data_IF_984298477829
#
_entry.id   IF_984298477829
#
_cell.length_a   1.000
_cell.length_b   1.000
_cell.length_c   1.000
_cell.angle_alpha   90.00
_cell.angle_beta   90.00
_cell.angle_gamma   90.00
#
_symmetry.space_group_name_H-M   'P 1'
#
loop_
_entity.id
_entity.type
_entity.pdbx_description
1 polymer ?
#
# COMPACT_ATOMS: atom_id res chain seq x y z
N UNK A 1 -23.48 13.84 -3.08
CA UNK A 1 -21.87 13.88 -2.51
C UNK A 1 -21.11 15.18 -3.16
N UNK A 2 -20.68 16.64 -2.01
CA UNK A 2 -19.94 17.22 -2.68
C UNK A 2 -18.91 17.12 -4.07
N UNK A 3 -18.36 18.13 -5.07
CA UNK A 3 -17.89 17.53 -5.79
C UNK A 3 -16.23 18.03 -5.20
N UNK A 4 -15.54 16.84 -5.19
CA UNK A 4 -14.08 17.07 -5.24
C UNK A 4 -13.52 17.11 -5.90
N UNK A 5 -13.15 18.65 -6.66
CA UNK A 5 -12.86 19.04 -7.57
C UNK A 5 -11.20 19.00 -7.62
N UNK A 6 -10.47 19.20 -6.47
CA UNK A 6 -9.15 18.81 -6.56
C UNK A 6 -8.88 17.24 -6.99
N UNK A 7 -9.45 16.27 -6.32
CA UNK A 7 -9.69 14.93 -7.09
C UNK A 7 -9.93 14.40 -8.90
N UNK A 8 -10.85 14.98 -9.10
CA UNK A 8 -11.48 14.63 -10.43
C UNK A 8 -10.09 16.09 -11.37
N UNK A 9 -9.36 17.04 -10.76
CA UNK A 9 -8.53 17.77 -12.04
C UNK A 9 -7.04 16.62 -11.95
N UNK A 10 -6.85 15.66 -11.19
CA UNK A 10 -5.70 14.69 -11.21
C UNK A 10 -5.46 13.83 -12.14
N UNK A 11 -6.22 13.52 -13.33
CA UNK A 11 -6.03 12.68 -14.30
C UNK A 11 -5.68 13.55 -15.23
N UNK A 12 -5.81 14.59 -15.37
CA UNK A 12 -5.15 15.77 -16.83
C UNK A 12 -3.96 16.52 -16.23
N UNK A 13 -3.82 16.08 -14.69
CA UNK A 13 -2.22 16.17 -14.39
C UNK A 13 -1.01 15.60 -14.71
N UNK A 14 -1.79 14.04 -15.22
CA UNK A 14 -0.99 13.25 -15.49
C UNK A 14 -0.10 12.86 -16.81
N UNK A 15 -0.42 13.69 -17.38
CA UNK A 15 -0.07 14.28 -18.69
C UNK A 15 1.43 14.35 -18.62
N UNK A 16 1.75 15.68 -17.47
CA UNK A 16 3.22 16.38 -17.06
C UNK A 16 3.62 15.38 -15.63
N UNK A 17 2.85 15.52 -14.73
CA UNK A 17 3.11 14.25 -13.83
C UNK A 17 3.36 13.18 -13.31
N UNK A 18 3.01 12.01 -13.95
CA UNK A 18 2.67 10.65 -13.92
C UNK A 18 3.10 10.19 -12.66
N UNK A 19 4.34 10.07 -12.20
CA UNK A 19 4.58 10.37 -11.14
C UNK A 19 3.67 10.58 -9.54
N UNK A 20 3.22 11.40 -10.06
CA UNK A 20 1.97 11.71 -9.10
C UNK A 20 0.73 10.79 -8.53
N UNK A 21 0.62 9.52 -9.24
CA UNK A 21 -0.51 8.52 -8.72
C UNK A 21 0.36 7.61 -8.44
N UNK A 22 1.79 7.32 -8.38
CA UNK A 22 2.61 6.06 -8.31
C UNK A 22 2.48 5.81 -6.57
N UNK A 23 1.95 5.20 -6.12
CA UNK A 23 2.35 4.86 -4.53
C UNK A 23 3.85 4.31 -4.66
N UNK A 24 4.62 4.05 -3.06
CA UNK A 24 5.45 3.26 -3.02
C UNK A 24 5.08 2.31 -2.41
N UNK A 25 3.97 1.90 -1.72
CA UNK A 25 3.47 0.79 -1.24
C UNK A 25 2.20 0.18 -1.44
N UNK A 26 1.78 -0.94 -2.35
CA UNK A 26 0.43 -1.22 -2.56
C UNK A 26 0.03 -2.18 -1.50
N UNK A 27 -0.74 -2.46 -0.15
CA UNK A 27 -1.46 -3.42 0.64
C UNK A 27 -2.54 -3.76 0.18
N UNK A 28 -2.98 -4.92 0.86
CA UNK A 28 -4.78 -5.07 0.69
C UNK A 28 -5.34 -4.05 2.07
N UNK A 29 -4.39 -4.16 3.31
CA UNK A 29 -5.32 -3.05 4.24
C UNK A 29 -4.31 -3.20 5.20
N UNK A 30 -4.06 -1.89 6.18
CA UNK A 30 -2.97 -1.94 7.17
C UNK A 30 -2.63 -3.00 8.48
N UNK A 31 -3.31 -4.35 8.15
CA UNK A 31 -2.52 -5.58 8.86
C UNK A 31 -1.48 -5.86 8.00
N UNK A 32 -0.81 -5.37 6.72
CA UNK A 32 0.62 -5.77 6.14
C UNK A 32 1.49 -4.77 6.21
N UNK A 33 1.06 -3.91 7.30
CA UNK A 33 2.20 -2.73 7.36
C UNK A 33 2.77 -3.21 8.73
N UNK A 34 4.42 -3.50 8.32
CA UNK A 34 5.02 -3.63 9.56
C UNK A 34 5.61 -2.34 10.29
N UNK A 35 4.62 -1.39 10.51
CA UNK A 35 4.46 -0.32 11.63
C UNK A 35 6.29 -0.04 12.91
N UNK A 36 6.90 -1.15 13.15
CA UNK A 36 8.11 -1.57 13.99
C UNK A 36 8.94 -1.09 12.94
N UNK A 37 8.89 -1.45 11.66
CA UNK A 37 9.76 -1.57 10.25
C UNK A 37 10.08 -0.17 9.94
N UNK A 38 8.87 0.31 9.86
CA UNK A 38 8.48 2.10 9.50
C UNK A 38 9.37 3.02 10.47
N UNK A 39 8.84 2.55 11.81
CA UNK A 39 9.64 3.81 12.54
C UNK A 39 11.03 3.19 12.78
N UNK A 40 11.81 2.03 12.91
CA UNK A 40 12.75 1.64 12.45
C UNK A 40 13.68 2.30 11.08
N UNK A 41 13.20 2.41 10.40
CA UNK A 41 13.56 3.49 9.24
C UNK A 41 13.25 4.72 9.09
N UNK A 42 13.18 5.45 10.65
CA UNK A 42 12.74 6.70 10.18
C UNK A 42 11.38 7.60 9.98
N UNK A 43 10.16 7.04 10.23
CA UNK A 43 9.24 7.39 9.86
C UNK A 43 8.69 7.56 11.36
N UNK A 44 8.05 8.62 11.19
CA UNK A 44 7.68 9.21 13.34
C UNK A 44 6.24 8.68 13.22
N UNK A 45 5.84 9.59 12.17
CA UNK A 45 3.97 9.62 12.08
C UNK A 45 3.39 9.09 11.11
N UNK A 46 1.74 8.42 10.86
CA UNK A 46 1.38 8.72 10.26
C UNK A 46 0.10 9.03 9.88
N UNK A 47 -0.54 9.11 8.63
CA UNK A 47 -1.71 10.20 8.36
C UNK A 47 -2.48 8.50 7.28
N UNK A 48 -3.93 8.76 8.32
CA UNK A 48 -4.61 7.65 7.69
C UNK A 48 -5.82 8.65 6.83
N UNK A 49 -6.11 7.86 6.19
CA UNK A 49 -8.02 8.04 5.74
C UNK A 49 -8.66 7.16 6.15
N UNK A 50 -9.81 7.90 6.27
CA UNK A 50 -11.16 7.11 7.10
C UNK A 50 -11.61 6.18 6.22
N UNK A 51 -12.40 6.85 5.55
CA UNK A 51 -13.59 5.66 4.90
C UNK A 51 -13.02 4.54 3.78
N UNK A 52 -13.05 3.90 3.68
CA UNK A 52 -12.56 2.74 2.86
C UNK A 52 -11.19 2.28 3.26
N UNK A 53 -10.71 2.97 4.50
CA UNK A 53 -9.36 2.45 4.98
C UNK A 53 -9.58 2.05 6.42
N UNK A 54 -10.09 2.69 7.60
CA UNK A 54 -10.01 2.43 9.21
C UNK A 54 -11.43 2.16 8.98
N UNK A 55 -12.41 2.62 8.24
CA UNK A 55 -14.29 2.46 8.86
C UNK A 55 -14.10 2.28 7.28
N UNK A 56 -15.84 1.65 7.47
CA UNK A 56 -16.90 1.33 6.61
C UNK A 56 -17.54 3.03 6.30
N UNK A 57 -17.17 3.00 4.72
CA UNK A 57 -17.79 4.55 4.37
C UNK A 57 -19.30 4.55 5.37
N UNK A 58 -19.75 5.64 6.32
CA UNK A 58 -20.53 6.29 6.83
C UNK A 58 -20.45 6.18 8.22
N UNK A 59 -19.67 4.92 8.73
CA UNK A 59 -19.08 5.01 9.95
C UNK A 59 -18.37 5.08 10.78
N UNK A 60 -18.39 5.42 11.76
CA UNK A 60 -17.20 6.36 12.81
C UNK A 60 -16.46 5.22 13.28
N UNK A 61 -16.64 3.84 13.48
CA UNK A 61 -16.05 2.99 14.49
C UNK A 61 -15.07 2.34 13.33
N UNK A 62 -13.44 2.22 13.77
CA UNK A 62 -12.83 1.16 13.37
C UNK A 62 -13.38 -0.20 12.50
N UNK A 63 -13.37 -0.71 12.00
CA UNK A 63 -13.40 -1.95 11.08
C UNK A 63 -12.75 -2.93 12.11
N UNK A 64 -13.61 -3.88 12.97
CA UNK A 64 -12.83 -4.82 13.97
C UNK A 64 -11.45 -5.54 13.56
N UNK A 65 -11.57 -6.09 12.35
CA UNK A 65 -10.49 -6.83 11.43
C UNK A 65 -9.17 -5.80 11.72
N UNK A 66 -9.33 -4.53 12.09
CA UNK A 66 -7.85 -3.65 11.72
C UNK A 66 -8.00 -3.41 13.25
N UNK A 67 -8.35 -3.88 14.13
CA UNK A 67 -8.27 -3.51 15.87
C UNK A 67 -6.87 -3.65 16.13
N UNK A 68 -6.69 -5.32 16.02
CA UNK A 68 -4.61 -5.63 16.31
C UNK A 68 -3.80 -4.51 15.90
N UNK A 69 -3.89 -4.32 14.49
CA UNK A 69 -2.98 -3.44 13.57
C UNK A 69 -3.19 -1.97 13.95
N UNK A 70 -4.38 -1.32 14.29
CA UNK A 70 -4.54 -0.41 14.40
C UNK A 70 -3.84 -0.41 15.91
N UNK A 71 -3.76 -0.75 16.93
CA UNK A 71 -3.47 -0.31 18.10
C UNK A 71 -1.63 -0.56 18.41
N UNK A 72 -1.15 -1.95 17.60
CA UNK A 72 0.05 -1.68 17.35
C UNK A 72 0.66 -0.11 16.70
N UNK A 73 -0.37 0.30 15.49
CA UNK A 73 0.65 1.39 15.25
C UNK A 73 0.32 2.56 15.78
N UNK A 74 -0.48 2.96 16.41
CA UNK A 74 -0.97 3.79 17.89
C UNK A 74 0.29 3.75 18.82
N UNK A 75 0.51 2.29 19.78
CA UNK A 75 1.84 2.17 20.12
C UNK A 75 3.24 2.08 19.55
N UNK A 76 3.76 2.05 18.30
CA UNK A 76 4.21 2.65 18.07
C UNK A 76 4.78 3.81 17.68
N UNK A 77 3.80 4.61 16.94
CA UNK A 77 4.11 5.92 16.88
C UNK A 77 3.77 7.00 17.90
N UNK A 78 2.74 6.69 18.78
CA UNK A 78 1.88 7.08 19.69
C UNK A 78 0.86 8.15 19.01
N UNK A 79 0.09 8.72 19.93
CA UNK A 79 -1.09 8.57 19.65
C UNK A 79 -1.34 10.07 19.13
N UNK A 80 -0.61 10.91 19.38
CA UNK A 80 -0.56 12.07 18.62
C UNK A 80 0.38 12.32 17.09
N UNK A 81 0.81 11.48 16.77
CA UNK A 81 1.62 10.93 15.82
C UNK A 81 0.97 10.25 14.87
N UNK A 82 -0.43 10.00 15.19
CA UNK A 82 -1.03 9.75 14.25
C UNK A 82 -2.42 10.47 14.07
N UNK A 83 -2.75 10.66 12.68
CA UNK A 83 -3.44 11.56 12.60
C UNK A 83 -4.09 10.92 11.29
N UNK A 84 -5.84 11.14 11.86
CA UNK A 84 -7.10 10.69 10.35
C UNK A 84 -7.29 12.05 10.27
N UNK A 85 -7.41 11.87 8.54
CA UNK A 85 -7.89 13.03 7.53
C UNK A 85 -8.38 12.40 6.45
N UNK A 86 -10.09 12.92 6.79
CA UNK A 86 -10.62 12.72 5.87
C UNK A 86 -11.61 13.40 4.64
N UNK A 87 -12.20 13.12 4.06
CA UNK A 87 -12.95 14.11 2.54
C UNK A 87 -14.09 14.78 3.67
N UNK A 88 -14.65 14.16 4.27
CA UNK A 88 -16.01 13.73 5.55
C UNK A 88 -16.10 14.84 6.56
N UNK A 89 -15.43 13.99 7.21
CA UNK A 89 -15.16 14.28 8.70
C UNK A 89 -14.22 15.56 8.82
N UNK A 90 -14.20 16.72 9.15
CA UNK A 90 -12.86 17.75 9.88
C UNK A 90 -13.28 18.82 8.90
N UNK A 91 -14.43 18.56 7.50
CA UNK A 91 -14.33 19.36 6.39
C UNK A 91 -15.11 20.59 6.56
N UNK A 92 -15.43 21.66 5.53
CA UNK A 92 -16.63 22.79 5.64
C UNK A 92 -18.15 21.24 5.43
N UNK A 93 -18.30 20.05 5.15
CA UNK A 93 -19.05 19.59 5.12
C UNK A 93 -19.65 18.82 6.46
N UNK A 94 -18.60 19.57 7.80
CA UNK A 94 -18.81 18.99 9.21
C UNK A 94 -19.18 20.04 9.82
N UNK A 95 -20.49 20.29 9.92
CA UNK A 95 -20.49 21.82 10.87
C UNK A 95 -20.45 21.16 12.30
N UNK A 96 -19.87 22.20 12.83
CA UNK A 96 -19.21 22.35 14.16
C UNK A 96 -18.11 21.23 14.74
N UNK A 97 -17.80 20.28 13.68
CA UNK A 97 -16.84 18.84 13.25
C UNK A 97 -17.14 18.13 14.33
N UNK A 98 -18.83 17.59 14.35
CA UNK A 98 -19.10 17.06 15.29
C UNK A 98 -18.76 15.77 14.99
N UNK A 99 -18.92 15.17 13.66
CA UNK A 99 -18.17 14.12 12.86
C UNK A 99 -16.92 13.75 13.28
N UNK A 100 -15.66 14.81 12.90
CA UNK A 100 -14.57 14.83 13.35
C UNK A 100 -14.24 13.99 14.98
N UNK A 101 -15.56 14.85 15.65
CA UNK A 101 -14.95 14.38 17.50
C UNK A 101 -15.65 13.10 17.40
N UNK A 102 -16.75 12.51 17.18
CA UNK A 102 -17.07 10.90 17.10
C UNK A 102 -16.21 10.28 16.49
N UNK A 103 -15.64 10.52 15.43
CA UNK A 103 -14.54 9.83 15.09
C UNK A 103 -12.96 9.72 15.64
N UNK A 104 -12.99 10.67 16.18
CA UNK A 104 -11.85 11.28 17.24
C UNK A 104 -11.85 9.98 18.37
N UNK A 105 -12.93 10.31 18.72
CA UNK A 105 -13.38 9.18 19.98
C UNK A 105 -13.17 8.17 19.68
N UNK A 106 -13.92 7.58 19.15
CA UNK A 106 -14.05 5.75 18.06
C UNK A 106 -12.44 5.45 17.73
N UNK A 107 -11.80 6.30 17.39
CA UNK A 107 -10.44 5.39 16.75
C UNK A 107 -9.42 5.79 17.96
N UNK A 108 -9.76 6.65 18.62
CA UNK A 108 -9.09 7.24 20.06
C UNK A 108 -7.89 7.71 19.31
N UNK A 109 -7.76 8.71 17.91
CA UNK A 109 -6.97 9.33 17.31
C UNK A 109 -6.95 10.63 16.74
N UNK A 110 -6.68 11.62 17.04
CA UNK A 110 -6.85 13.24 16.21
C UNK A 110 -7.31 13.05 14.82
N UNK A 111 -8.51 14.36 14.50
CA UNK A 111 -9.08 14.44 13.17
C UNK A 111 -8.58 15.36 12.89
N UNK A 112 -7.85 15.84 11.46
CA UNK A 112 -7.78 17.24 10.67
C UNK A 112 -8.67 18.25 10.59
N UNK A 113 -9.48 18.76 11.53
CA UNK A 113 -9.94 20.08 10.79
C UNK A 113 -9.31 20.79 10.13
N UNK A 114 -9.58 20.44 8.46
CA UNK A 114 -9.60 21.71 6.99
C UNK A 114 -10.18 21.84 6.54
N UNK A 115 -10.13 22.88 5.83
CA UNK A 115 -10.96 23.87 4.74
C UNK A 115 -11.06 23.42 3.34
N UNK A 116 -10.69 22.27 2.99
CA UNK A 116 -10.10 21.91 1.07
C UNK A 116 -9.96 20.41 1.67
N UNK A 117 -10.83 19.90 0.62
CA UNK A 117 -11.17 17.97 0.65
C UNK A 117 -9.19 17.62 0.00
N UNK A 118 -8.97 16.90 0.34
CA UNK A 118 -7.76 16.19 -0.35
C UNK A 118 -8.13 15.79 -1.48
N UNK A 119 -6.85 15.79 -2.44
CA UNK A 119 -5.35 16.27 -2.40
C UNK A 119 -5.25 17.69 -2.29
N UNK A 120 -6.30 18.78 -2.13
CA UNK A 120 -5.80 19.97 -1.69
C UNK A 120 -4.28 20.60 -0.91
N UNK A 121 -3.86 21.78 -1.96
CA UNK A 121 -2.81 22.57 -0.76
C UNK A 121 -2.95 23.05 0.20
N UNK A 122 -4.25 23.22 0.30
CA UNK A 122 -4.78 23.89 2.21
C UNK A 122 -4.14 22.47 2.95
N UNK A 123 -5.44 21.40 2.62
CA UNK A 123 -5.65 20.55 3.54
C UNK A 123 -3.83 20.22 3.39
N UNK A 124 -2.67 19.54 2.71
CA UNK A 124 -1.37 19.71 3.00
C UNK A 124 -0.58 20.83 4.32
N UNK A 125 -0.93 22.11 3.66
CA UNK A 125 -0.45 22.78 4.89
C UNK A 125 -1.05 22.88 6.21
N UNK A 126 -2.43 22.34 6.46
CA UNK A 126 -3.35 21.68 7.21
C UNK A 126 -2.52 20.81 8.90
N UNK A 127 -2.10 19.81 7.43
CA UNK A 127 -1.47 18.89 8.19
C UNK A 127 0.46 18.75 8.31
N UNK A 128 0.56 19.77 7.72
CA UNK A 128 2.39 20.00 8.33
C UNK A 128 2.19 20.69 9.76
N UNK A 129 1.27 22.15 9.15
CA UNK A 129 0.68 22.73 10.68
C UNK A 129 0.56 21.67 12.07
N UNK A 130 -0.47 20.71 12.04
CA UNK A 130 -0.64 19.82 13.10
C UNK A 130 1.15 19.35 13.54
N UNK A 131 1.58 18.87 12.77
CA UNK A 131 3.43 18.31 12.47
C UNK A 131 3.98 19.18 13.30
N UNK A 132 4.06 20.66 12.92
CA UNK A 132 5.14 20.99 13.28
C UNK A 132 4.30 21.76 14.91
N UNK A 133 3.09 21.74 15.38
CA UNK A 133 2.43 22.12 16.27
C UNK A 133 3.00 21.07 17.94
N UNK A 134 3.45 19.54 17.31
CA UNK A 134 3.95 18.50 18.05
C UNK A 134 5.01 19.30 18.96
N UNK A 135 5.13 18.64 20.11
CA UNK A 135 6.17 19.17 21.12
C UNK A 135 7.41 18.93 20.41
N UNK A 136 7.42 17.53 19.47
CA UNK A 136 8.72 17.15 18.65
C UNK A 136 7.62 17.64 17.59
N UNK A 137 8.78 18.42 16.60
CA UNK A 137 8.29 18.57 15.16
C UNK A 137 8.46 17.45 14.25
N UNK A 138 7.44 17.41 13.48
CA UNK A 138 7.77 16.26 11.87
C UNK A 138 7.99 16.97 10.83
N UNK A 139 8.57 16.48 10.06
CA UNK A 139 8.63 16.60 9.04
C UNK A 139 8.47 15.85 7.71
N UNK A 140 7.73 16.17 6.40
CA UNK A 140 7.47 15.33 5.52
C UNK A 140 7.99 14.08 5.49
N UNK A 141 8.91 13.85 5.30
CA UNK A 141 9.87 12.93 4.94
C UNK A 141 9.84 11.76 5.79
N UNK A 142 9.38 12.25 7.27
CA UNK A 142 9.18 11.54 8.79
C UNK A 142 7.46 10.85 8.34
N UNK A 143 6.29 11.02 7.58
CA UNK A 143 5.35 10.93 7.47
C UNK A 143 5.25 9.67 6.28
N UNK A 144 4.24 8.66 6.80
CA UNK A 144 3.24 7.63 6.44
C UNK A 144 1.97 8.30 5.87
N UNK A 145 1.45 8.11 4.68
CA UNK A 145 0.14 8.68 4.18
C UNK A 145 -0.59 7.69 3.50
N UNK A 146 -1.72 6.69 4.05
CA UNK A 146 -1.86 5.57 3.68
C UNK A 146 -3.60 5.75 3.40
N UNK A 147 -4.23 5.60 2.59
CA UNK A 147 -5.18 5.38 2.11
C UNK A 147 -6.05 4.67 0.66
N UNK A 148 -7.36 4.75 0.75
CA UNK A 148 -7.74 3.64 -0.28
C UNK A 148 -7.52 4.59 -1.75
N UNK A 149 -7.55 5.59 -1.69
CA UNK A 149 -7.99 6.16 -3.44
C UNK A 149 -6.66 6.90 -3.47
N UNK A 150 -6.15 6.38 -5.07
CA UNK A 150 -5.07 7.22 -5.22
C UNK A 150 -4.76 8.16 -5.69
N UNK A 151 -6.10 9.30 -5.88
CA UNK A 151 -6.55 10.41 -7.05
C UNK A 151 -6.34 11.37 -5.54
N UNK A 152 -6.30 10.55 -4.56
CA UNK A 152 -6.28 11.91 -3.02
C UNK A 152 -5.34 11.55 -2.30
N UNK A 153 -5.20 10.27 -1.73
CA UNK A 153 -4.12 9.80 -0.61
C UNK A 153 -2.71 9.73 -1.12
N UNK A 154 -2.76 8.96 -1.82
CA UNK A 154 -1.52 9.02 -2.42
C UNK A 154 -1.11 10.27 -3.39
N UNK A 155 -1.90 10.57 -4.02
CA UNK A 155 -1.48 12.29 -4.72
C UNK A 155 -1.29 13.05 -3.78
N UNK A 156 -1.76 13.24 -2.59
CA UNK A 156 -1.59 14.42 -1.13
C UNK A 156 -0.23 14.06 -1.10
N UNK A 157 0.25 12.74 -0.58
CA UNK A 157 1.50 11.89 -0.38
C UNK A 157 2.52 12.77 -1.40
N UNK A 158 2.51 12.48 -2.45
CA UNK A 158 3.58 12.61 -3.53
C UNK A 158 3.67 14.07 -4.05
N UNK A 159 2.01 15.34 -3.60
CA UNK A 159 2.34 16.66 -3.17
C UNK A 159 3.05 16.80 -2.39
N UNK A 160 3.19 16.31 -1.56
CA UNK A 160 3.91 16.85 0.12
C UNK A 160 5.50 16.90 -0.52
N UNK A 161 6.14 16.02 -1.37
CA UNK A 161 7.56 15.92 -1.99
C UNK A 161 7.60 17.14 -2.66
N UNK A 162 6.72 18.09 -2.66
CA UNK A 162 7.18 19.44 -3.77
C UNK A 162 7.27 20.40 -3.56
N UNK A 163 7.48 20.94 -2.52
CA UNK A 163 7.48 22.07 -1.83
C UNK A 163 8.89 23.03 -1.20
N UNK A 164 10.25 22.42 -1.01
CA UNK A 164 11.47 22.67 -0.47
C UNK A 164 12.05 23.23 -1.74
N UNK A 165 11.83 23.30 -3.18
CA UNK A 165 13.16 23.11 -4.25
C UNK A 165 12.50 24.44 -4.55
N UNK A 166 11.93 25.89 -4.48
CA UNK A 166 11.64 26.91 -4.80
C UNK A 166 11.85 28.11 -3.56
N UNK A 167 12.15 27.50 -2.05
CA UNK A 167 12.15 28.31 -1.63
C UNK A 167 13.56 28.33 -0.32
N UNK A 168 14.42 27.22 -0.58
CA UNK A 168 15.02 26.63 0.07
C UNK A 168 16.88 27.18 -0.87
N UNK A 169 17.16 27.99 -0.66
CA UNK A 169 18.67 27.89 -1.34
C UNK A 169 19.69 28.46 0.11
N UNK A 170 19.41 27.72 0.92
CA UNK A 170 20.48 27.91 2.13
C UNK A 170 20.69 26.63 2.42
N UNK A 171 21.92 25.99 2.40
CA UNK A 171 22.54 24.62 2.21
C UNK A 171 22.38 24.14 3.77
N UNK A 172 21.91 23.31 3.98
CA UNK A 172 21.85 22.89 5.38
C UNK A 172 22.59 21.29 5.17
N UNK A 173 23.88 21.51 5.58
CA UNK A 173 24.67 20.29 5.57
C UNK A 173 24.08 19.38 6.66
N UNK A 174 24.02 18.04 6.50
CA UNK A 174 23.47 16.64 7.65
C UNK A 174 22.04 16.42 7.26
N UNK A 175 21.80 15.26 6.86
CA UNK A 175 21.07 14.69 6.35
C UNK A 175 19.74 14.42 5.40
N UNK A 176 19.92 13.84 4.58
CA UNK A 176 18.95 12.74 4.17
C UNK A 176 18.02 14.09 2.95
N UNK A 177 18.68 14.05 1.99
CA UNK A 177 18.03 14.85 0.65
C UNK A 177 16.53 14.22 0.66
N UNK A 178 15.33 15.37 0.85
CA UNK A 178 14.60 15.91 -0.60
C UNK A 178 13.50 15.10 -0.97
N UNK A 179 12.82 14.03 0.23
CA UNK A 179 12.35 12.97 0.32
C UNK A 179 10.81 13.41 0.94
N UNK A 180 9.29 13.10 0.69
CA UNK A 180 8.20 13.56 1.22
C UNK A 180 8.15 11.86 1.61
N UNK A 181 6.66 12.26 2.16
CA UNK A 181 6.16 11.00 3.18
C UNK A 181 6.30 9.62 2.48
N UNK A 182 6.16 8.58 3.01
CA UNK A 182 5.70 7.38 2.23
C UNK A 182 4.49 7.10 1.75
N UNK A 183 4.31 6.98 0.44
CA UNK A 183 2.47 7.04 0.36
C UNK A 183 2.29 5.42 -0.05
N UNK A 184 1.34 5.00 1.22
CA UNK A 184 0.90 3.90 1.45
C UNK A 184 -0.75 3.00 0.64
N UNK A 185 -0.97 3.20 -1.02
CA UNK A 185 -2.18 2.60 -1.08
C UNK A 185 -2.84 1.38 -0.70
N UNK A 186 -3.88 1.10 -0.04
CA UNK A 186 -4.69 0.43 0.71
C UNK A 186 -5.39 -0.51 -0.85
N UNK A 187 -5.70 -1.69 -1.03
CA UNK A 187 -6.25 -1.56 -2.27
C UNK A 187 -7.51 -2.65 -1.89
N UNK A 188 -8.04 -3.09 -0.93
CA UNK A 188 -8.89 -3.60 -0.16
C UNK A 188 -9.64 -2.86 0.20
N UNK A 189 -11.25 -3.30 -0.13
CA UNK A 189 -12.06 -2.09 0.20
C UNK A 189 -13.28 -2.66 1.25
N UNK A 190 -13.97 -2.46 1.94
CA UNK A 190 -15.06 -3.02 3.21
C UNK A 190 -16.33 -2.55 2.25
N UNK A 191 -16.52 -1.29 1.76
CA UNK A 191 -17.87 -1.37 0.97
C UNK A 191 -17.64 -1.87 -0.30
N UNK A 192 -18.20 -2.17 -1.14
CA UNK A 192 -18.51 -2.36 -2.73
C UNK A 192 -19.16 -1.19 -3.23
N UNK A 193 -18.50 0.09 -3.30
CA UNK A 193 -18.58 1.54 -4.19
C UNK A 193 -17.64 1.66 -4.72
N UNK A 194 -18.63 1.26 -5.83
CA UNK A 194 -17.96 2.06 -7.24
C UNK A 194 -17.06 0.87 -8.11
N UNK A 195 -16.86 -0.04 -7.96
CA UNK A 195 -15.73 -1.48 -8.08
C UNK A 195 -15.32 -1.00 -9.60
N UNK A 196 -15.90 -0.45 -10.80
CA UNK A 196 -15.47 -0.36 -11.75
C UNK A 196 -14.74 1.09 -11.96
N UNK A 197 -15.05 2.01 -10.86
CA UNK A 197 -13.60 2.74 -10.92
C UNK A 197 -12.76 2.56 -10.35
N UNK A 198 -12.80 1.42 -8.96
CA UNK A 198 -11.62 0.88 -8.83
C UNK A 198 -10.87 -0.19 -9.60
N UNK A 199 -11.37 -0.95 -10.66
CA UNK A 199 -10.09 -1.21 -11.68
C UNK A 199 -10.04 -0.55 -12.50
N UNK A 200 -10.77 0.48 -12.89
CA UNK A 200 -9.82 1.87 -13.83
C UNK A 200 -8.68 2.37 -13.22
N UNK A 201 -8.44 2.83 -11.87
CA UNK A 201 -7.74 3.44 -11.12
C UNK A 201 -6.66 2.27 -11.13
N UNK A 202 -7.02 1.00 -11.14
CA UNK A 202 -5.48 -0.14 -10.78
C UNK A 202 -4.85 -0.13 -12.43
N UNK A 203 -5.79 0.07 -13.19
CA UNK A 203 -5.48 0.18 -14.55
C UNK A 203 -4.13 1.12 -14.71
N UNK A 204 -4.87 2.30 -14.69
CA UNK A 204 -4.36 3.37 -14.77
C UNK A 204 -2.66 3.48 -14.13
N UNK A 205 -3.16 3.52 -12.76
CA UNK A 205 -1.49 3.01 -11.73
C UNK A 205 -0.65 1.60 -12.74
N UNK A 206 -0.90 0.95 -13.19
CA UNK A 206 -0.13 -0.01 -13.81
C UNK A 206 0.60 0.62 -14.83
N UNK A 207 -0.60 1.46 -15.91
CA UNK A 207 -0.04 1.59 -17.06
C UNK A 207 0.86 2.74 -17.05
N UNK A 208 0.25 3.77 -15.82
CA UNK A 208 1.69 4.63 -15.59
C UNK A 208 2.89 4.30 -14.96
N UNK A 209 3.01 3.16 -14.03
CA UNK A 209 3.93 2.02 -13.95
C UNK A 209 4.36 1.44 -14.91
N UNK A 210 4.13 1.03 -15.69
CA UNK A 210 4.95 0.44 -16.94
C UNK A 210 5.74 1.63 -17.91
N UNK A 211 4.57 2.50 -17.87
CA UNK A 211 5.17 4.09 -18.75
C UNK A 211 6.74 5.19 -17.81
N UNK A 212 6.52 4.61 -16.75
CA UNK A 212 7.06 6.00 -15.53
C UNK A 212 8.31 4.61 -15.33
N UNK A 213 8.33 3.10 -15.12
CA UNK A 213 9.28 2.09 -14.54
C UNK A 213 10.80 2.04 -15.27
N UNK A 214 11.58 2.98 -15.24
CA UNK A 214 13.11 2.55 -15.53
C UNK A 214 13.83 2.90 -14.54
N UNK A 215 13.43 2.42 -13.35
CA UNK A 215 14.01 3.06 -12.51
C UNK A 215 13.12 2.37 -10.78
N UNK A 216 13.77 1.01 -10.30
CA UNK A 216 12.74 0.47 -9.12
C UNK A 216 12.03 1.63 -7.98
N UNK A 217 11.08 2.23 -7.73
CA UNK A 217 10.74 2.31 -6.30
C UNK A 217 11.71 1.73 -5.49
N UNK A 218 11.91 2.22 -4.71
CA UNK A 218 12.58 1.75 -3.36
C UNK A 218 12.37 0.25 -3.07
N UNK A 219 13.03 -0.73 -2.49
CA UNK A 219 12.97 -1.63 -2.45
C UNK A 219 11.59 -1.84 -0.67
N UNK A 220 10.61 -1.43 -1.04
CA UNK A 220 9.31 -1.21 -0.17
C UNK A 220 8.88 -2.48 0.59
N UNK A 221 9.26 -3.91 0.21
CA UNK A 221 9.03 -4.86 0.54
C UNK A 221 9.15 -5.34 2.28
N UNK A 222 10.17 -4.80 2.62
CA UNK A 222 10.17 -4.71 4.11
C UNK A 222 9.76 -4.01 5.14
N UNK A 223 8.62 -3.33 4.50
CA UNK A 223 7.37 -2.49 5.11
C UNK A 223 6.44 -3.66 5.40
N UNK A 224 6.55 -4.51 4.64
CA UNK A 224 5.14 -5.48 4.29
C UNK A 224 5.36 -6.75 4.81
N UNK A 225 4.32 -6.58 5.97
CA UNK A 225 4.30 -8.23 6.57
C UNK A 225 3.96 -8.91 5.73
N UNK A 226 4.83 -10.62 5.96
CA UNK A 226 3.95 -11.43 5.32
C UNK A 226 3.11 -11.80 5.01
N UNK A 227 2.34 -12.82 4.28
CA UNK A 227 1.06 -13.48 3.95
C UNK A 227 0.92 -14.32 5.48
N UNK A 228 0.26 -14.30 6.02
CA UNK A 228 -0.08 -15.01 7.55
C UNK A 228 -1.01 -16.14 6.77
N UNK A 229 -0.74 -17.78 5.61
CA UNK A 229 -1.65 -18.40 5.85
C UNK A 229 -2.10 -19.02 6.40
N UNK A 230 -3.50 -19.02 6.76
CA UNK A 230 -4.38 -19.07 7.66
C UNK A 230 -4.27 -21.14 7.71
N UNK A 231 -3.98 -21.66 9.00
CA UNK A 231 -3.93 -23.08 8.50
C UNK A 231 -5.18 -23.67 8.54
N UNK A 232 -6.51 -23.13 8.70
CA UNK A 232 -7.58 -23.53 7.24
C UNK A 232 -7.32 -23.51 6.36
N UNK A 233 -7.06 -22.55 5.48
CA UNK A 233 -6.75 -22.49 4.48
C UNK A 233 -5.96 -23.70 3.46
N UNK A 234 -4.62 -24.35 4.42
CA UNK A 234 -4.25 -25.54 4.07
C UNK A 234 -4.94 -27.10 4.50
N UNK A 235 -5.63 -26.96 5.54
CA UNK A 235 -6.51 -27.93 5.88
C UNK A 235 -7.34 -28.48 4.95
N UNK A 236 -8.18 -26.67 4.43
CA UNK A 236 -9.30 -27.24 3.27
C UNK A 236 -8.62 -27.76 2.08
N UNK A 237 -7.62 -27.63 1.57
CA UNK A 237 -6.73 -27.59 0.73
C UNK A 237 -6.49 -29.00 0.86
N UNK A 238 -5.93 -29.62 1.82
CA UNK A 238 -5.61 -31.18 2.16
C UNK A 238 -6.50 -32.16 2.46
N UNK A 239 -8.02 -31.41 2.99
CA UNK A 239 -8.85 -31.97 2.95
C UNK A 239 -9.80 -32.45 1.23
N UNK A 240 -9.70 -31.18 0.42
CA UNK A 240 -10.24 -31.49 -0.87
C UNK A 240 -9.26 -32.40 -1.77
N UNK A 241 -7.48 -32.03 -1.94
CA UNK A 241 -6.82 -33.12 -2.53
C UNK A 241 -7.05 -34.45 -2.03
N UNK A 242 -7.36 -34.47 -0.82
CA UNK A 242 -7.37 -36.03 0.17
C UNK A 242 -8.93 -36.40 -0.92
N UNK A 243 -10.02 -35.86 -0.76
CA UNK A 243 -11.32 -36.59 -1.21
C UNK A 243 -11.07 -36.40 -3.09
N UNK A 244 -10.46 -35.63 -4.12
CA UNK A 244 -10.19 -35.48 -5.40
C UNK A 244 -9.34 -37.24 -5.44
N UNK A 245 -8.15 -37.28 -4.57
CA UNK A 245 -7.35 -38.58 -4.89
C UNK A 245 -7.97 -39.73 -4.34
N UNK A 246 -9.55 -39.84 -3.51
CA UNK A 246 -10.08 -40.83 -3.18
C UNK A 246 -10.89 -40.82 -3.95
N UNK A 247 -11.84 -40.28 -5.11
CA UNK A 247 -12.64 -39.78 -6.20
C UNK A 247 -12.19 -40.33 -7.46
N UNK A 248 -10.77 -39.94 -7.82
CA UNK A 248 -9.92 -40.16 -8.87
C UNK A 248 -9.53 -40.86 -9.32
N UNK A 249 -9.34 -41.95 -7.98
CA UNK A 249 -7.95 -42.53 -8.42
C UNK A 249 -6.49 -42.24 -7.99
N UNK A 250 -5.45 -42.72 -7.33
CA UNK A 250 -4.39 -41.83 -7.41
C UNK A 250 -3.45 -42.25 -8.89
N UNK A 251 -3.20 -41.55 -9.79
CA UNK A 251 -2.31 -41.64 -11.20
C UNK A 251 -1.24 -42.86 -9.98
N UNK A 252 -1.08 -43.69 -11.18
CA UNK A 252 0.00 -44.86 -10.63
C UNK A 252 1.05 -44.12 -11.49
N UNK A 253 2.24 -44.02 -10.35
CA UNK A 253 3.42 -43.87 -11.45
C UNK A 253 3.90 -44.88 -12.53
N UNK A 254 3.79 -44.13 -13.59
CA UNK A 254 4.52 -45.00 -14.57
C UNK A 254 5.93 -45.09 -14.39
N UNK A 255 5.91 -46.90 -14.13
CA UNK A 255 7.57 -47.26 -13.89
C UNK A 255 8.71 -46.61 -14.42
N UNK A 256 9.67 -46.75 -13.54
CA UNK A 256 11.12 -46.86 -14.54
C UNK A 256 11.22 -48.57 -14.72
N UNK A 257 11.61 -48.87 -15.89
CA UNK A 257 11.52 -49.95 -16.34
C UNK A 257 13.18 -50.13 -16.49
N UNK A 258 13.68 -50.59 -15.15
CA UNK A 258 15.19 -51.38 -15.04
C UNK A 258 14.92 -52.89 -14.99
N UNK A 259 15.07 -53.82 -16.26
CA UNK A 259 15.49 -54.96 -16.72
C UNK A 259 16.79 -54.83 -17.43
N UNK A 260 18.21 -55.54 -16.71
CA UNK A 260 19.00 -55.99 -17.37
C UNK A 260 19.20 -57.53 -18.05
N UNK A 261 19.95 -57.71 -18.31
CA UNK A 261 20.51 -59.23 -19.06
C UNK A 261 19.90 -59.44 -20.34
N UNK A 262 20.63 -59.56 -21.91
CA UNK A 262 21.15 -59.95 -23.06
C UNK A 262 22.08 -60.01 -22.93
N UNK A 263 22.17 -61.43 -23.41
CA UNK A 263 23.44 -61.80 -23.59
C UNK A 263 23.89 -61.60 -25.39
N UNK A 264 25.30 -61.78 -25.34
CA UNK A 264 26.38 -62.41 -26.63
C UNK A 264 26.04 -62.13 -27.59
N UNK A 265 27.39 -62.05 -28.58
CA UNK A 265 27.78 -62.55 -29.65
C UNK A 265 26.90 -61.58 -31.04
N UNK A 266 28.56 -60.67 -31.22
CA UNK A 266 29.33 -61.10 -32.71
C UNK A 266 28.61 -60.74 -34.16
N UNK A 267 28.57 -59.49 -34.75
CA UNK A 267 28.77 -59.34 -36.40
C UNK A 267 28.97 -58.27 -36.80
N UNK A 268 30.57 -57.56 -36.73
CA UNK A 268 30.99 -57.46 -38.09
C UNK A 268 30.75 -56.17 -39.07
N UNK A 269 31.74 -55.41 -39.32
CA UNK A 269 31.95 -54.36 -40.56
C UNK A 269 30.96 -52.90 -40.27
N UNK A 270 31.62 -51.58 -40.36
CA UNK A 270 33.06 -51.56 -40.89
C UNK A 270 32.95 -49.78 -41.47
N UNK A 271 34.01 -49.66 -40.97
CA UNK A 271 34.61 -48.04 -41.60
C UNK A 271 34.55 -46.97 -40.76
N UNK A 272 35.69 -46.55 -40.32
CA UNK A 272 36.84 -45.10 -40.58
C UNK A 272 36.17 -44.03 -41.31
N UNK A 273 36.29 -42.92 -41.04
CA UNK A 273 36.96 -42.23 -41.49
C UNK A 273 37.27 -40.76 -40.45
N UNK A 274 38.17 -40.63 -39.99
CA UNK A 274 38.46 -39.21 -39.06
C UNK A 274 38.13 -37.62 -39.76
N UNK A 275 38.04 -36.69 -39.23
CA UNK A 275 38.15 -35.31 -40.00
C UNK A 275 38.45 -34.45 -38.36
N UNK A 276 39.51 -33.96 -38.06
CA UNK A 276 39.94 -32.96 -37.18
C UNK A 276 40.75 -31.86 -38.12
N UNK A 277 39.57 -30.76 -37.84
CA UNK A 277 40.89 -29.36 -37.45
C UNK A 277 39.78 -28.27 -37.16
#
# INVERSE_FOLDING_TARGET
MPLNVPGILVPFQLVFKPRLVLPHIAVKDIRRLDFQALRDAGYRAAVFDKDNCLTIPHEDTLVPDLQGAWKECRDTFGRENVLVVSNSAGTRQDPGGIQAESVSHHLSAPVLRHATPKPGYACISSIRAYFASLPRPLRDSELVVVGDRVFTDVVLANRMNGRRRFFSRRKAEGGGEGEGPLAVWTTGVWARESMFMRWGERQLVRAVERWVARKPVRDSGMFVKPDVVTKDAQEKRGITSRLLARMFGKPEPGGEEKRGIGRRLRHKWGRRIAVVS
#
